data_IF_411447718794
#
_entry.id   IF_411447718794
#
_cell.length_a   1.000
_cell.length_b   1.000
_cell.length_c   1.000
_cell.angle_alpha   90.00
_cell.angle_beta   90.00
_cell.angle_gamma   90.00
#
_symmetry.space_group_name_H-M   'P 1'
#
loop_
_entity.id
_entity.type
_entity.pdbx_description
1 polymer ?
#
# COMPACT_ATOMS: atom_id res chain seq x y z
N UNK A 1 -17.03 7.05 -4.35
CA UNK A 1 -16.73 8.44 -3.88
C UNK A 1 -15.45 9.19 -4.16
N UNK A 2 -14.50 8.78 -4.75
CA UNK A 2 -13.32 9.46 -5.27
C UNK A 2 -13.88 9.91 -6.82
N UNK A 3 -14.52 8.83 -7.64
CA UNK A 3 -15.25 9.30 -9.21
C UNK A 3 -16.43 10.96 -8.91
N UNK A 4 -17.12 10.93 -7.91
CA UNK A 4 -17.77 12.27 -7.19
C UNK A 4 -17.08 13.27 -7.18
N UNK A 5 -15.97 12.54 -6.04
CA UNK A 5 -14.54 13.77 -5.95
C UNK A 5 -13.58 14.32 -7.11
N UNK A 6 -13.45 13.75 -8.06
CA UNK A 6 -12.67 14.28 -9.48
C UNK A 6 -14.10 15.19 -10.03
N UNK A 7 -15.31 14.96 -10.62
CA UNK A 7 -16.21 15.22 -11.07
C UNK A 7 -16.56 17.05 -10.22
N UNK A 8 -16.20 17.21 -8.66
CA UNK A 8 -16.73 18.14 -7.80
C UNK A 8 -15.45 18.49 -8.62
N UNK A 9 -13.94 18.32 -8.56
CA UNK A 9 -12.93 19.17 -8.51
C UNK A 9 -12.38 19.63 -9.84
N UNK A 10 -13.13 19.67 -10.67
CA UNK A 10 -13.31 19.58 -12.77
C UNK A 10 -12.37 18.49 -12.85
N UNK A 11 -12.15 17.35 -12.62
CA UNK A 11 -10.82 16.55 -12.68
C UNK A 11 -11.61 15.59 -13.89
N UNK A 12 -10.82 14.69 -14.86
CA UNK A 12 -11.95 14.44 -15.52
C UNK A 12 -10.83 12.71 -15.91
N UNK A 13 -11.37 11.23 -16.38
CA UNK A 13 -10.63 10.59 -16.66
C UNK A 13 -10.03 10.72 -18.59
N UNK A 14 -9.19 11.10 -19.30
CA UNK A 14 -9.31 11.24 -20.46
C UNK A 14 -10.02 10.03 -21.56
N UNK A 15 -10.88 10.67 -22.23
CA UNK A 15 -12.01 9.09 -22.67
C UNK A 15 -13.09 8.44 -21.96
N UNK A 16 -13.05 9.05 -20.75
CA UNK A 16 -14.89 8.07 -19.87
C UNK A 16 -15.04 9.75 -19.51
N UNK A 17 -16.68 9.76 -19.57
CA UNK A 17 -17.27 10.59 -19.44
C UNK A 17 -17.65 10.59 -17.36
N UNK A 18 -17.54 11.99 -16.98
CA UNK A 18 -17.48 12.26 -15.18
C UNK A 18 -18.69 11.98 -14.80
N UNK A 19 -18.64 10.51 -13.64
CA UNK A 19 -19.19 10.54 -12.64
C UNK A 19 -19.18 8.80 -12.81
N UNK A 20 -20.76 8.19 -12.75
CA UNK A 20 -20.60 7.10 -12.85
C UNK A 20 -19.74 6.12 -14.11
N UNK A 21 -19.43 6.35 -15.07
CA UNK A 21 -18.84 5.37 -16.06
C UNK A 21 -17.38 6.00 -15.80
N UNK A 22 -17.09 6.74 -15.06
CA UNK A 22 -15.58 6.73 -14.06
C UNK A 22 -15.66 6.16 -12.58
N UNK A 23 -16.71 6.00 -12.36
CA UNK A 23 -16.41 4.97 -11.00
C UNK A 23 -16.36 3.82 -11.43
N UNK A 24 -17.44 3.40 -12.39
CA UNK A 24 -17.13 2.09 -12.54
C UNK A 24 -16.23 1.20 -13.18
N UNK A 25 -15.21 2.75 -14.14
CA UNK A 25 -13.98 1.87 -14.67
C UNK A 25 -12.83 2.03 -13.44
N UNK A 26 -12.83 2.72 -12.31
CA UNK A 26 -12.31 2.97 -11.19
C UNK A 26 -12.50 1.24 -10.66
N UNK A 27 -13.20 1.10 -10.21
CA UNK A 27 -13.41 0.05 -9.71
C UNK A 27 -13.67 -1.27 -10.11
N UNK A 28 -13.81 -1.20 -11.49
CA UNK A 28 -12.97 -2.76 -12.45
C UNK A 28 -11.45 -2.69 -12.12
N UNK A 29 -10.98 -1.59 -12.22
CA UNK A 29 -9.60 -1.88 -12.14
C UNK A 29 -9.05 -2.05 -10.65
N UNK A 30 -9.29 -1.23 -9.72
CA UNK A 30 -9.11 -2.03 -8.41
C UNK A 30 -9.55 -3.14 -7.86
N UNK A 31 -10.62 -3.26 -8.30
CA UNK A 31 -11.07 -5.14 -7.56
C UNK A 31 -9.92 -5.92 -7.91
N UNK A 32 -9.62 -5.84 -9.35
CA UNK A 32 -7.83 -6.92 -9.97
C UNK A 32 -6.68 -6.85 -9.39
N UNK A 33 -6.42 -5.39 -9.17
CA UNK A 33 -5.19 -4.86 -8.31
C UNK A 33 -6.16 -5.58 -6.71
N UNK A 34 -6.83 -5.41 -6.30
CA UNK A 34 -6.73 -5.47 -4.68
C UNK A 34 -7.09 -7.50 -5.07
N UNK A 35 -7.54 -7.86 -5.85
CA UNK A 35 -7.41 -9.51 -5.91
C UNK A 35 -6.27 -10.02 -5.63
N UNK A 36 -5.36 -9.55 -6.30
CA UNK A 36 -3.98 -9.86 -5.91
C UNK A 36 -3.17 -10.09 -4.74
N UNK A 37 -3.33 -8.11 -4.67
CA UNK A 37 -3.15 -7.72 -3.15
C UNK A 37 -3.73 -8.50 -1.84
N UNK A 38 -4.89 -9.01 -1.65
CA UNK A 38 -5.53 -10.06 -1.12
C UNK A 38 -5.12 -10.88 -0.68
N UNK A 39 -4.19 -11.81 -1.93
CA UNK A 39 -4.04 -13.11 -1.80
C UNK A 39 -2.84 -13.28 -1.46
N UNK A 40 -1.60 -12.23 -1.93
CA UNK A 40 -0.24 -11.78 -1.15
C UNK A 40 -0.87 -11.62 0.09
N UNK A 41 -1.55 -10.49 0.83
CA UNK A 41 -1.47 -10.62 2.17
C UNK A 41 -2.25 -11.82 3.15
N UNK A 42 -3.15 -12.46 2.23
CA UNK A 42 -3.34 -13.87 3.18
C UNK A 42 -2.25 -14.67 3.30
N UNK A 43 -1.10 -15.04 1.91
CA UNK A 43 -0.42 -15.83 2.14
C UNK A 43 0.55 -15.35 3.72
N UNK A 44 1.06 -14.62 3.31
CA UNK A 44 1.80 -13.63 4.81
C UNK A 44 1.30 -13.87 6.00
N UNK A 45 -0.10 -13.73 6.24
CA UNK A 45 -0.69 -13.95 7.39
C UNK A 45 -0.59 -15.55 7.76
N UNK A 46 -0.30 -16.16 6.74
CA UNK A 46 -0.51 -17.58 7.12
C UNK A 46 0.81 -18.30 7.01
N UNK A 47 1.72 -17.51 6.64
CA UNK A 47 3.06 -17.82 7.18
C UNK A 47 3.93 -17.99 8.60
N UNK A 48 3.14 -17.32 9.33
CA UNK A 48 3.95 -17.27 10.93
C UNK A 48 3.07 -18.28 11.62
N UNK A 49 1.71 -18.72 10.94
CA UNK A 49 1.16 -19.88 11.75
C UNK A 49 1.61 -21.10 11.30
N UNK A 50 1.87 -21.34 10.00
CA UNK A 50 2.93 -22.87 9.79
C UNK A 50 4.49 -22.69 9.89
N UNK A 51 5.02 -21.44 10.38
CA UNK A 51 6.34 -21.49 11.12
C UNK A 51 6.20 -22.24 12.37
N UNK A 52 5.70 -21.96 12.98
CA UNK A 52 5.44 -22.32 14.40
C UNK A 52 5.11 -23.30 14.73
N UNK A 53 4.26 -24.25 13.41
CA UNK A 53 3.70 -25.45 13.64
C UNK A 53 4.83 -26.71 13.14
N UNK A 54 5.60 -26.31 12.69
CA UNK A 54 7.03 -27.03 12.09
C UNK A 54 8.16 -26.68 12.91
N UNK A 55 8.92 -25.46 13.45
CA UNK A 55 9.95 -25.32 14.44
C UNK A 55 9.16 -24.98 15.71
N UNK A 56 9.61 -26.00 16.55
CA UNK A 56 9.46 -25.88 18.24
C UNK A 56 10.28 -25.19 18.39
N UNK A 57 9.63 -23.24 18.23
CA UNK A 57 10.35 -22.01 18.53
C UNK A 57 10.38 -22.33 20.26
N UNK A 58 11.34 -22.00 21.47
CA UNK A 58 11.11 -21.89 22.85
C UNK A 58 9.77 -20.35 22.64
N UNK A 59 8.77 -20.62 23.68
CA UNK A 59 7.14 -19.70 23.75
C UNK A 59 7.79 -18.21 24.47
N UNK A 60 9.15 -17.99 24.15
CA UNK A 60 9.76 -16.45 24.65
C UNK A 60 9.86 -15.84 23.69
N UNK A 61 9.78 -16.77 21.98
CA UNK A 61 10.59 -15.95 20.99
C UNK A 61 9.32 -15.86 20.13
N UNK A 62 8.49 -14.98 21.01
CA UNK A 62 6.82 -14.67 20.01
C UNK A 62 7.54 -13.58 19.08
N UNK A 63 8.19 -13.33 18.59
CA UNK A 63 8.40 -12.88 17.01
C UNK A 63 7.35 -13.43 16.41
N UNK A 64 6.22 -13.07 16.40
CA UNK A 64 4.99 -13.72 15.80
C UNK A 64 4.91 -12.70 14.36
N UNK A 65 4.16 -13.12 13.31
CA UNK A 65 4.42 -12.84 11.96
C UNK A 65 3.56 -11.43 11.80
N UNK A 66 2.65 -11.13 12.91
CA UNK A 66 2.26 -9.74 13.35
C UNK A 66 3.50 -8.78 13.67
N UNK A 67 4.02 -8.93 14.15
CA UNK A 67 5.24 -7.93 14.62
C UNK A 67 6.40 -7.94 13.45
N UNK A 68 6.54 -8.71 12.79
CA UNK A 68 7.22 -8.79 11.47
C UNK A 68 6.62 -8.41 10.33
N UNK A 69 5.14 -7.98 10.31
CA UNK A 69 4.36 -7.48 9.12
C UNK A 69 5.04 -5.60 9.92
N UNK A 70 4.59 -5.54 10.79
CA UNK A 70 4.93 -3.98 11.43
C UNK A 70 6.16 -3.72 11.20
N UNK A 71 7.00 -4.34 11.66
CA UNK A 71 8.44 -4.27 11.29
C UNK A 71 8.71 -3.53 10.38
N UNK A 72 8.46 -4.53 9.17
CA UNK A 72 8.92 -4.41 7.98
C UNK A 72 7.71 -2.99 7.26
N UNK A 73 6.52 -2.85 7.61
CA UNK A 73 5.59 -1.84 7.49
C UNK A 73 6.73 -0.02 7.72
N UNK A 74 6.75 -0.35 9.06
CA UNK A 74 7.35 0.73 9.82
C UNK A 74 8.97 1.25 9.51
N UNK A 75 9.31 0.01 8.86
CA UNK A 75 11.31 0.11 8.33
C UNK A 75 10.64 1.26 6.96
N UNK A 76 9.82 0.29 6.15
CA UNK A 76 9.56 1.07 4.64
C UNK A 76 8.81 2.42 4.76
N UNK A 77 8.05 3.06 6.10
CA UNK A 77 7.50 4.19 6.16
C UNK A 77 8.58 5.09 6.63
N UNK A 78 9.33 4.70 7.30
CA UNK A 78 10.25 5.35 8.38
C UNK A 78 11.07 6.09 6.58
N UNK A 79 11.90 4.98 5.76
CA UNK A 79 12.69 5.35 5.00
C UNK A 79 12.09 6.47 3.59
N UNK A 80 10.55 6.03 3.71
CA UNK A 80 9.66 7.37 2.74
C UNK A 80 9.77 8.59 3.26
N UNK A 81 9.56 8.27 4.67
CA UNK A 81 9.61 9.81 5.31
C UNK A 81 11.52 10.59 5.33
N UNK A 82 12.39 9.80 5.32
CA UNK A 82 13.35 10.27 5.08
C UNK A 82 13.59 11.23 3.65
N UNK A 83 13.21 10.13 2.77
CA UNK A 83 13.57 10.40 1.06
C UNK A 83 12.91 11.89 1.24
N UNK A 84 11.40 11.62 1.52
CA UNK A 84 10.82 13.02 1.55
C UNK A 84 11.53 14.26 2.13
N UNK A 85 12.07 14.21 3.12
CA UNK A 85 12.65 15.23 3.75
C UNK A 85 13.99 15.86 2.96
N UNK A 86 14.69 14.73 2.26
CA UNK A 86 16.16 14.82 1.65
C UNK A 86 15.89 15.44 0.12
N UNK A 87 14.57 14.92 -0.42
CA UNK A 87 14.12 15.35 -1.07
C UNK A 87 13.55 17.32 -1.14
N UNK A 88 12.93 17.52 -0.30
CA UNK A 88 12.76 19.32 -0.11
C UNK A 88 14.22 19.59 0.36
N UNK A 89 15.42 18.87 0.79
CA UNK A 89 16.61 19.84 1.14
C UNK A 89 17.53 19.52 -0.57
N UNK A 90 17.44 18.60 -1.56
CA UNK A 90 17.55 18.66 -2.28
C UNK A 90 17.18 19.12 -4.07
N UNK A 91 16.23 20.29 -3.66
CA UNK A 91 15.94 21.23 -4.45
C UNK A 91 17.13 22.29 -4.95
N UNK A 92 18.03 21.46 -6.06
CA UNK A 92 18.64 22.12 -6.74
C UNK A 92 18.05 23.74 -7.24
N UNK A 93 18.85 24.80 -6.38
CA UNK A 93 18.58 26.08 -6.51
C UNK A 93 18.37 26.36 -7.85
N UNK A 94 17.30 26.61 -8.83
CA UNK A 94 16.57 27.13 -9.74
C UNK A 94 17.86 27.60 -10.52
N UNK A 95 19.23 28.40 -9.87
CA UNK A 95 20.11 29.14 -10.43
C UNK A 95 21.55 28.88 -10.56
N UNK A 96 21.71 27.34 -10.77
CA UNK A 96 22.97 27.37 -11.72
C UNK A 96 22.80 27.43 -13.19
#
# INVERSE_FOLDING_TARGET
>A
KVANNLKNNGGSIPGIRPGKPTSDFITKILSRITFLGALFLGIIAILPFVLNLFMTLPKGLSFGGTSLLIVVGVALETVRELESQITMRHYKGFLE
#
